data_IF_777208772180
#
_entry.id   IF_777208772180
#
_cell.length_a   1.000
_cell.length_b   1.000
_cell.length_c   1.000
_cell.angle_alpha   90.00
_cell.angle_beta   90.00
_cell.angle_gamma   90.00
#
_symmetry.space_group_name_H-M   'P 1'
#
loop_
_entity.id
_entity.type
_entity.pdbx_description
1 polymer ?
#
# COMPACT_ATOMS: atom_id res chain seq x y z
N UNK A 1 -19.61 -5.16 11.30
CA UNK A 1 -18.02 -5.50 11.64
C UNK A 1 -17.37 -3.69 12.01
N UNK A 2 -16.83 -4.08 13.93
CA UNK A 2 -16.54 -2.93 14.21
C UNK A 2 -15.85 -1.66 13.45
N UNK A 3 -16.32 -0.82 13.61
CA UNK A 3 -15.73 0.87 13.18
C UNK A 3 -14.64 0.48 13.85
N UNK A 4 -13.03 0.90 13.41
CA UNK A 4 -12.01 0.96 13.88
C UNK A 4 -11.50 2.15 14.30
N UNK A 5 -12.70 3.77 14.30
CA UNK A 5 -12.07 4.61 15.22
C UNK A 5 -10.54 4.88 16.01
N UNK A 6 -9.48 4.51 15.47
CA UNK A 6 -8.39 4.99 16.69
C UNK A 6 -8.42 6.37 15.97
N UNK A 7 -8.51 7.30 17.56
CA UNK A 7 -7.84 8.14 17.94
C UNK A 7 -6.79 8.79 17.07
N UNK A 8 -7.24 9.77 15.88
CA UNK A 8 -6.06 9.99 15.30
C UNK A 8 -5.15 10.67 16.36
N UNK A 9 -3.91 10.22 16.21
CA UNK A 9 -2.78 10.38 16.95
C UNK A 9 -1.71 11.23 16.41
N UNK A 10 -2.14 12.58 16.49
CA UNK A 10 -1.17 13.75 16.19
C UNK A 10 0.64 13.57 15.75
N UNK A 11 1.15 12.83 16.99
CA UNK A 11 2.22 12.75 16.90
C UNK A 11 3.11 11.73 16.39
N UNK A 12 3.81 11.74 16.05
CA UNK A 12 5.04 11.18 15.51
C UNK A 12 5.32 9.16 16.37
N UNK A 13 5.45 8.74 15.23
CA UNK A 13 5.53 7.22 15.99
C UNK A 13 7.19 7.12 16.32
N UNK A 14 7.38 6.57 17.80
CA UNK A 14 8.67 6.70 18.04
C UNK A 14 9.12 5.33 17.69
N UNK A 15 10.76 5.58 17.67
CA UNK A 15 11.68 4.55 17.04
C UNK A 15 11.24 3.35 17.23
N UNK A 16 10.89 2.59 18.57
CA UNK A 16 10.47 1.12 18.77
C UNK A 16 9.13 1.23 17.88
N UNK A 17 8.57 1.82 17.79
CA UNK A 17 7.01 1.66 17.16
C UNK A 17 7.46 1.34 15.98
N UNK A 18 7.96 2.14 15.35
CA UNK A 18 8.18 1.70 13.72
C UNK A 18 8.79 0.22 13.30
N UNK A 19 10.01 -0.17 14.61
CA UNK A 19 10.93 -1.54 14.42
C UNK A 19 9.61 -2.71 14.93
N UNK A 20 8.92 -2.54 15.61
CA UNK A 20 7.25 -2.93 15.92
C UNK A 20 6.47 -3.37 15.21
N UNK A 21 6.58 -1.91 14.46
CA UNK A 21 5.64 -2.17 12.98
C UNK A 21 6.06 -3.21 11.87
N UNK A 22 7.56 -2.98 11.39
CA UNK A 22 8.45 -3.63 10.71
C UNK A 22 8.26 -5.24 10.89
N UNK A 23 8.56 -5.73 12.38
CA UNK A 23 8.70 -6.94 12.82
C UNK A 23 7.13 -7.60 12.53
N UNK A 24 5.88 -6.63 12.92
CA UNK A 24 4.71 -7.45 12.44
C UNK A 24 4.29 -7.11 11.10
N UNK A 25 4.90 -7.28 9.76
CA UNK A 25 4.57 -6.50 8.57
C UNK A 25 3.71 -5.98 8.53
N UNK A 26 3.42 -4.82 9.48
CA UNK A 26 2.80 -4.13 8.52
C UNK A 26 3.04 -2.87 7.61
N UNK A 27 2.73 -3.44 6.39
CA UNK A 27 3.12 -3.06 4.97
C UNK A 27 2.05 -1.99 5.34
N UNK A 28 2.06 -0.26 4.62
CA UNK A 28 1.09 0.27 4.19
C UNK A 28 0.59 -0.41 3.00
N UNK A 29 -0.57 -0.88 2.55
CA UNK A 29 -1.29 -1.80 1.44
C UNK A 29 -2.14 -0.04 1.24
N UNK A 30 -1.82 0.20 -0.01
CA UNK A 30 -3.46 1.64 -0.35
C UNK A 30 -4.55 0.24 -0.93
N UNK A 31 -5.47 0.25 -0.60
CA UNK A 31 -6.64 -0.16 -1.28
C UNK A 31 -6.60 -0.28 -2.46
N UNK A 32 -6.24 0.65 -3.37
CA UNK A 32 -6.09 0.80 -4.71
C UNK A 32 -4.64 0.22 -5.69
N UNK A 33 -4.05 -0.14 -4.66
CA UNK A 33 -2.44 -0.03 -5.18
C UNK A 33 -2.40 -1.51 -6.43
N UNK A 34 -3.27 -2.51 -5.93
CA UNK A 34 -3.88 -3.46 -7.16
C UNK A 34 -4.37 -2.97 -8.52
N UNK A 35 -5.09 -2.10 -8.11
CA UNK A 35 -5.71 -2.03 -9.70
C UNK A 35 -4.96 -0.95 -10.61
N UNK A 36 -4.13 -0.06 -9.94
CA UNK A 36 -2.97 0.72 -10.61
C UNK A 36 -2.10 0.06 -11.51
N UNK A 37 -1.61 -1.48 -10.11
CA UNK A 37 -1.07 -2.26 -11.25
C UNK A 37 -0.77 -2.76 -11.73
N UNK A 38 -2.49 -2.92 -11.71
CA UNK A 38 -2.96 -4.24 -12.85
C UNK A 38 -2.78 -3.55 -14.22
N UNK A 39 -3.53 -2.02 -14.28
CA UNK A 39 -3.96 -1.05 -15.29
C UNK A 39 -2.62 -0.39 -15.94
N UNK A 40 -1.27 -0.43 -14.88
CA UNK A 40 -0.28 -0.08 -15.34
C UNK A 40 0.59 -1.14 -16.22
N UNK A 41 0.36 -2.54 -15.86
CA UNK A 41 1.12 -4.10 -16.72
C UNK A 41 0.15 -4.27 -17.82
N UNK A 42 -1.01 -3.51 -17.53
CA UNK A 42 -2.30 -3.63 -18.94
C UNK A 42 -1.65 -2.91 -19.98
N UNK A 43 -1.42 -1.66 -19.75
CA UNK A 43 -0.70 -0.47 -20.75
C UNK A 43 -0.04 -1.10 -21.45
N UNK A 44 1.64 -1.52 -20.02
CA UNK A 44 2.53 -1.94 -20.95
C UNK A 44 2.80 -3.26 -21.81
N UNK A 45 2.01 -4.24 -21.71
CA UNK A 45 1.39 -5.12 -22.55
C UNK A 45 0.86 -4.95 -23.96
N UNK A 46 -0.35 -4.58 -23.62
CA UNK A 46 -0.41 -3.27 -25.07
C UNK A 46 0.28 -2.72 -26.14
N UNK A 47 1.59 -1.59 -25.41
CA UNK A 47 2.27 -0.89 -26.09
C UNK A 47 3.21 -1.99 -26.39
N UNK A 48 3.91 -3.03 -25.99
CA UNK A 48 4.72 -3.81 -26.34
C UNK A 48 4.42 -5.15 -27.55
N UNK A 49 2.96 -4.99 -27.35
CA UNK A 49 2.10 -6.26 -28.28
C UNK A 49 2.16 -5.40 -29.63
N UNK A 50 2.24 -3.78 -29.86
CA UNK A 50 2.04 -3.22 -30.99
C UNK A 50 3.77 -3.70 -31.15
N UNK A 51 4.89 -3.28 -30.62
CA UNK A 51 5.97 -3.13 -30.84
C UNK A 51 6.79 -4.58 -31.59
N UNK A 52 5.89 -5.68 -31.76
CA UNK A 52 5.97 -6.82 -32.03
C UNK A 52 5.43 -7.17 -33.59
#
# INVERSE_FOLDING_TARGET
MAEQTGQEKTEQPTGKRLEDARQKGQVPRSKELTTVMVLVASAIALFLWEAV
#
